data_IF_994673837181
#
_entry.id   IF_994673837181
#
_cell.length_a   1.000
_cell.length_b   1.000
_cell.length_c   1.000
_cell.angle_alpha   90.00
_cell.angle_beta   90.00
_cell.angle_gamma   90.00
#
_symmetry.space_group_name_H-M   'P 1'
#
loop_
_entity.id
_entity.type
_entity.pdbx_description
1 polymer ?
#
# COMPACT_ATOMS: atom_id res chain seq x y z
N UNK A 1 26.76 28.65 -66.27
CA UNK A 1 25.37 29.33 -66.91
C UNK A 1 24.38 29.43 -65.79
N UNK A 2 24.38 30.60 -65.02
CA UNK A 2 23.15 31.44 -64.45
C UNK A 2 22.22 31.34 -63.88
N UNK A 3 21.31 31.66 -62.81
CA UNK A 3 21.21 32.37 -62.54
C UNK A 3 20.34 32.66 -61.45
N UNK A 4 20.98 33.11 -59.97
CA UNK A 4 20.23 34.07 -59.52
C UNK A 4 19.08 34.96 -59.42
N UNK A 5 18.49 34.25 -58.29
CA UNK A 5 17.43 36.00 -57.75
C UNK A 5 16.87 35.56 -56.33
N UNK A 6 17.59 36.34 -55.35
CA UNK A 6 16.97 36.46 -54.03
C UNK A 6 15.71 37.00 -54.14
N UNK A 7 15.02 37.44 -52.93
CA UNK A 7 14.15 38.24 -52.83
C UNK A 7 13.98 37.95 -51.04
N UNK A 8 14.51 38.61 -49.87
CA UNK A 8 13.90 39.44 -48.70
C UNK A 8 13.13 40.55 -49.29
N UNK A 9 12.50 41.37 -48.31
CA UNK A 9 11.97 40.77 -46.63
C UNK A 9 10.29 41.94 -46.99
N UNK A 10 9.61 41.74 -46.20
CA UNK A 10 9.13 42.48 -45.52
C UNK A 10 8.73 42.56 -44.13
N UNK A 11 9.13 43.53 -43.36
CA UNK A 11 8.79 43.91 -42.29
C UNK A 11 7.89 44.44 -41.71
N UNK A 12 7.45 44.33 -40.55
CA UNK A 12 6.90 45.50 -39.55
C UNK A 12 5.08 45.34 -39.53
N UNK A 13 4.47 45.09 -38.39
CA UNK A 13 4.37 46.57 -37.94
C UNK A 13 3.58 45.91 -36.39
N UNK A 14 3.79 46.27 -35.09
CA UNK A 14 3.49 47.04 -33.51
C UNK A 14 2.90 47.95 -34.20
N UNK A 15 1.56 48.49 -33.90
CA UNK A 15 1.45 49.30 -32.55
C UNK A 15 -0.03 49.11 -31.13
N UNK A 16 0.08 49.56 -30.38
CA UNK A 16 -0.53 50.32 -29.84
C UNK A 16 -1.17 49.83 -28.30
N UNK A 17 -0.26 50.32 -27.57
CA UNK A 17 -0.98 50.83 -26.24
C UNK A 17 -1.70 51.97 -26.07
N UNK A 18 -3.16 51.44 -25.24
CA UNK A 18 -4.01 52.49 -24.81
C UNK A 18 -4.04 52.36 -23.40
N UNK A 19 -4.77 52.93 -22.66
CA UNK A 19 -3.88 53.39 -21.59
C UNK A 19 -5.07 53.46 -20.70
N UNK A 20 -4.49 53.26 -18.91
CA UNK A 20 -4.78 52.92 -17.87
C UNK A 20 -6.30 54.54 -17.80
N UNK A 21 -7.16 53.78 -17.25
CA UNK A 21 -8.18 54.89 -16.46
C UNK A 21 -8.51 53.88 -15.19
N UNK A 22 -8.43 54.91 -14.26
CA UNK A 22 -8.79 54.26 -12.38
C UNK A 22 -10.37 54.75 -12.19
N UNK A 23 -10.88 54.23 -11.87
CA UNK A 23 -12.39 54.27 -10.91
C UNK A 23 -12.86 52.87 -10.50
N UNK A 24 -13.12 52.98 -9.59
CA UNK A 24 -13.77 52.99 -8.08
C UNK A 24 -13.89 51.75 -7.40
N UNK A 25 -12.95 52.04 -6.03
CA UNK A 25 -13.54 51.64 -4.91
C UNK A 25 -15.32 51.28 -4.92
N UNK A 26 -15.84 49.84 -4.45
CA UNK A 26 -16.38 49.32 -3.34
C UNK A 26 -16.01 48.85 -2.44
N UNK A 27 -16.50 49.21 -1.23
CA UNK A 27 -16.25 47.99 -0.17
C UNK A 27 -16.58 47.06 0.00
N UNK A 28 -16.40 46.05 0.57
CA UNK A 28 -16.18 45.16 1.91
C UNK A 28 -16.67 44.24 1.04
N UNK A 29 -16.41 42.79 0.72
CA UNK A 29 -17.27 41.40 1.10
C UNK A 29 -15.49 40.90 1.47
N UNK A 30 -15.48 40.98 2.71
CA UNK A 30 -14.63 39.63 3.81
C UNK A 30 -14.81 38.41 3.37
N UNK A 31 -13.20 37.85 2.70
CA UNK A 31 -13.70 36.10 1.97
C UNK A 31 -14.75 35.46 3.76
N UNK A 32 -15.30 34.83 2.65
CA UNK A 32 -16.01 34.30 3.21
C UNK A 32 -15.11 32.82 3.89
N UNK A 33 -15.03 32.60 4.76
CA UNK A 33 -13.58 31.77 5.46
C UNK A 33 -15.13 30.42 5.69
N UNK A 34 -15.34 29.71 4.54
CA UNK A 34 -15.78 28.62 4.61
C UNK A 34 -15.11 27.87 5.25
N UNK A 35 -14.94 27.84 6.66
CA UNK A 35 -15.15 26.59 7.62
C UNK A 35 -15.61 25.12 6.29
N UNK A 36 -14.71 24.83 5.73
CA UNK A 36 -14.79 23.46 5.32
C UNK A 36 -14.78 22.69 6.69
N UNK A 37 -16.28 22.59 7.46
CA UNK A 37 -16.28 21.77 8.24
C UNK A 37 -15.51 20.54 8.37
N UNK A 38 -14.03 20.23 8.17
CA UNK A 38 -13.67 18.55 7.64
C UNK A 38 -14.46 17.45 8.62
N UNK A 39 -14.86 16.64 8.11
CA UNK A 39 -15.67 15.73 8.10
C UNK A 39 -14.64 15.09 9.16
N UNK A 40 -14.42 15.23 10.43
CA UNK A 40 -13.49 14.19 11.28
C UNK A 40 -14.19 13.03 11.16
N UNK A 41 -14.21 12.24 10.11
CA UNK A 41 -14.16 10.91 9.89
C UNK A 41 -13.64 10.24 11.22
N UNK A 42 -14.83 9.66 12.06
CA UNK A 42 -14.20 9.26 13.02
C UNK A 42 -13.02 8.38 13.16
N UNK A 43 -11.94 8.44 13.77
CA UNK A 43 -10.96 8.15 13.58
C UNK A 43 -10.98 6.19 14.05
N UNK A 44 -10.78 5.65 13.30
CA UNK A 44 -11.03 3.91 13.00
C UNK A 44 -10.33 3.37 14.73
N UNK A 45 -10.56 2.81 15.30
CA UNK A 45 -10.14 1.82 16.19
C UNK A 45 -8.81 1.90 16.51
N UNK A 46 -8.18 1.36 14.90
CA UNK A 46 -6.97 0.97 14.70
C UNK A 46 -5.82 2.38 14.47
N UNK A 47 -6.99 3.48 14.03
CA UNK A 47 -6.15 4.36 14.41
C UNK A 47 -5.56 5.48 15.70
N UNK A 48 -6.62 4.84 16.52
CA UNK A 48 -6.07 5.70 17.79
C UNK A 48 -5.54 4.50 18.99
N UNK A 49 -5.28 3.31 18.64
CA UNK A 49 -4.81 2.73 19.45
C UNK A 49 -3.01 1.41 18.19
N UNK A 50 -3.08 2.22 17.44
CA UNK A 50 -2.03 1.83 16.48
C UNK A 50 -1.15 1.42 17.15
N UNK A 51 -0.40 2.03 18.05
CA UNK A 51 0.81 1.28 19.37
C UNK A 51 0.79 0.13 19.47
N UNK A 52 -0.45 -0.18 19.80
CA UNK A 52 -1.30 -1.31 20.68
C UNK A 52 -0.75 -2.45 19.50
N UNK A 53 -1.18 -2.43 18.24
CA UNK A 53 -1.47 -2.74 17.29
C UNK A 53 0.07 -3.09 16.95
N UNK A 54 0.69 -2.30 16.95
CA UNK A 54 2.47 -2.52 16.45
C UNK A 54 3.07 -3.29 17.94
N UNK A 55 2.54 -2.59 18.87
CA UNK A 55 3.33 -3.74 20.09
C UNK A 55 3.24 -5.06 19.60
N UNK A 56 1.67 -5.49 19.29
CA UNK A 56 1.43 -6.73 19.07
C UNK A 56 1.93 -7.49 18.24
N UNK A 57 2.05 -6.65 16.93
CA UNK A 57 2.55 -6.87 15.55
C UNK A 57 4.14 -7.73 15.63
N UNK A 58 4.76 -6.54 16.61
CA UNK A 58 6.55 -6.90 17.06
C UNK A 58 6.90 -7.71 17.68
N UNK A 59 6.06 -7.95 18.67
CA UNK A 59 6.07 -8.46 19.94
C UNK A 59 5.45 -10.16 19.73
N UNK A 60 4.24 -10.24 19.62
CA UNK A 60 3.00 -11.69 19.46
C UNK A 60 3.19 -11.89 18.27
N UNK A 61 3.54 -11.72 16.86
CA UNK A 61 3.37 -11.90 15.96
C UNK A 61 4.99 -12.63 15.46
N UNK A 62 4.40 -13.78 15.12
CA UNK A 62 5.72 -14.60 13.95
C UNK A 62 6.59 -13.81 12.97
N UNK A 63 7.42 -13.42 12.70
CA UNK A 63 8.71 -12.58 11.84
C UNK A 63 9.16 -13.73 10.71
N UNK A 64 8.56 -13.74 9.25
CA UNK A 64 8.40 -14.65 8.39
C UNK A 64 9.65 -14.38 7.73
N UNK A 65 10.60 -12.97 7.95
CA UNK A 65 11.31 -12.51 6.89
C UNK A 65 12.30 -13.07 6.27
N UNK A 66 13.00 -14.10 7.09
CA UNK A 66 13.88 -15.09 6.28
C UNK A 66 13.14 -16.29 5.37
N UNK A 67 11.70 -16.18 5.58
CA UNK A 67 10.89 -17.67 4.63
C UNK A 67 10.22 -16.87 3.52
N UNK A 68 10.28 -15.35 3.62
CA UNK A 68 10.13 -14.16 2.59
C UNK A 68 11.27 -14.43 1.52
N UNK A 69 12.44 -14.09 1.94
CA UNK A 69 13.69 -14.22 1.21
C UNK A 69 13.64 -15.09 0.41
N UNK A 70 13.93 -16.51 1.01
CA UNK A 70 13.91 -17.78 0.62
C UNK A 70 13.47 -18.13 -0.70
N UNK A 71 11.45 -17.47 -0.26
CA UNK A 71 10.38 -17.95 -1.26
C UNK A 71 10.57 -16.96 -2.61
N UNK A 72 10.98 -15.57 -1.75
CA UNK A 72 10.81 -14.40 -3.23
C UNK A 72 12.15 -14.80 -3.84
N UNK A 73 13.51 -15.09 -3.44
CA UNK A 73 14.38 -15.30 -3.98
C UNK A 73 15.00 -16.54 -3.25
N UNK A 74 15.49 -17.82 -4.21
CA UNK A 74 15.84 -19.08 -3.89
C UNK A 74 17.40 -18.67 -3.63
N UNK A 75 17.91 -17.97 -4.13
CA UNK A 75 19.39 -17.66 -4.25
C UNK A 75 19.74 -16.32 -3.03
N UNK A 76 18.98 -16.33 -2.20
CA UNK A 76 18.84 -15.41 -1.12
C UNK A 76 19.35 -13.84 -1.29
N UNK A 77 19.11 -13.49 -2.74
CA UNK A 77 19.54 -12.14 -3.55
C UNK A 77 18.62 -11.53 -4.23
N UNK A 78 18.39 -10.08 -3.69
CA UNK A 78 17.50 -9.42 -4.91
C UNK A 78 18.21 -8.70 -5.50
N UNK A 79 17.87 -8.69 -7.02
CA UNK A 79 18.64 -8.16 -8.02
C UNK A 79 18.05 -6.43 -8.05
N UNK A 80 19.41 -6.34 -8.40
CA UNK A 80 19.53 -4.64 -8.83
C UNK A 80 18.69 -4.08 -9.39
N UNK A 81 18.09 -3.23 -8.84
CA UNK A 81 17.01 -2.79 -9.83
C UNK A 81 15.35 -3.03 -9.61
N UNK A 82 15.27 -4.54 -8.86
CA UNK A 82 14.48 -5.36 -8.41
C UNK A 82 13.15 -4.31 -7.64
N UNK A 83 11.52 -4.10 -8.23
CA UNK A 83 10.67 -3.50 -7.17
C UNK A 83 9.97 -4.84 -6.42
N UNK A 84 10.05 -4.60 -5.28
CA UNK A 84 8.89 -4.97 -4.22
C UNK A 84 7.40 -4.28 -3.75
N UNK A 85 6.13 -5.01 -3.41
CA UNK A 85 5.27 -3.93 -3.34
C UNK A 85 4.77 -5.27 -1.66
N UNK A 86 4.66 -4.51 -0.96
CA UNK A 86 3.91 -5.22 0.08
C UNK A 86 2.35 -4.59 0.10
N UNK A 87 1.58 -5.28 -0.27
CA UNK A 87 0.30 -5.13 0.57
C UNK A 87 -0.60 -5.29 1.74
N UNK A 88 -1.29 -3.64 2.23
CA UNK A 88 -1.32 -3.95 3.85
C UNK A 88 -0.15 -4.19 4.52
N UNK A 89 0.34 -3.03 4.69
CA UNK A 89 2.17 -3.18 5.00
C UNK A 89 2.33 -2.60 6.54
N UNK A 90 0.70 -2.10 6.93
CA UNK A 90 0.48 -1.75 8.43
C UNK A 90 1.45 -0.19 8.37
N UNK A 91 2.21 -0.82 10.07
CA UNK A 91 3.38 0.55 10.22
C UNK A 91 4.92 -0.70 9.86
N UNK A 92 4.66 -1.08 8.51
CA UNK A 92 5.92 -0.88 7.54
C UNK A 92 6.86 -1.88 8.10
N UNK A 93 6.45 -2.70 8.60
CA UNK A 93 7.56 -4.00 9.34
C UNK A 93 8.16 -4.85 8.00
N UNK A 94 7.71 -5.73 7.57
CA UNK A 94 8.92 -6.18 6.33
C UNK A 94 8.73 -5.21 5.07
N UNK A 95 7.94 -4.26 4.90
CA UNK A 95 9.01 -3.20 4.12
C UNK A 95 10.13 -2.88 4.26
N UNK A 96 10.12 -2.26 5.75
CA UNK A 96 11.52 -1.84 6.11
C UNK A 96 12.28 -2.71 6.63
N UNK A 97 12.24 -4.31 6.84
CA UNK A 97 13.46 -4.97 7.36
C UNK A 97 13.76 -5.71 5.67
N UNK A 98 12.80 -5.40 4.59
CA UNK A 98 13.38 -6.01 3.23
C UNK A 98 13.92 -4.64 2.53
N UNK A 99 13.87 -3.77 2.96
CA UNK A 99 14.73 -2.35 2.13
C UNK A 99 15.98 -2.87 3.22
N UNK A 100 16.01 -2.60 4.15
CA UNK A 100 17.34 -2.93 5.06
C UNK A 100 18.37 -3.95 4.80
N UNK A 101 17.76 -4.97 4.42
CA UNK A 101 18.25 -6.40 4.38
C UNK A 101 18.58 -6.48 2.68
N UNK A 102 18.10 -5.49 1.66
CA UNK A 102 18.41 -5.23 0.18
C UNK A 102 18.61 -4.03 -0.02
N UNK A 103 19.88 -3.37 0.10
CA UNK A 103 19.97 -1.86 -0.32
C UNK A 103 19.23 -1.64 -1.80
N UNK A 104 19.82 -2.45 -2.38
CA UNK A 104 19.67 -2.50 -4.14
C UNK A 104 17.93 -2.70 -4.28
N UNK A 105 17.21 -3.15 -3.71
CA UNK A 105 16.09 -3.46 -3.91
C UNK A 105 14.90 -2.17 -3.50
N UNK A 106 14.15 -1.79 -4.89
CA UNK A 106 13.21 -0.79 -4.56
C UNK A 106 11.79 -1.09 -4.04
N UNK A 107 11.38 -0.52 -2.80
CA UNK A 107 10.30 -1.74 -1.81
C UNK A 107 9.57 -0.40 -2.26
N UNK A 108 7.95 -0.61 -2.01
CA UNK A 108 6.51 -0.11 -1.31
C UNK A 108 5.64 -0.42 -1.05
N UNK A 109 5.46 0.00 0.33
CA UNK A 109 4.62 -0.46 1.37
C UNK A 109 3.40 -0.08 1.11
N UNK A 110 2.37 -0.11 0.67
CA UNK A 110 0.28 0.06 0.66
C UNK A 110 -0.33 -0.59 2.14
N UNK A 111 -0.97 0.89 2.13
CA UNK A 111 -1.47 0.97 3.21
C UNK A 111 -3.13 1.50 3.33
N UNK A 112 -4.14 1.30 3.73
CA UNK A 112 -5.18 2.23 3.92
C UNK A 112 -5.79 3.16 4.97
N UNK A 113 -4.70 2.83 6.10
CA UNK A 113 -5.03 3.45 7.32
C UNK A 113 -3.77 4.59 7.44
N UNK A 114 -3.88 6.09 7.13
CA UNK A 114 -3.09 7.00 7.47
C UNK A 114 -1.95 6.80 8.53
N UNK A 115 -2.53 6.60 9.91
CA UNK A 115 -2.33 6.16 11.18
C UNK A 115 -0.82 5.56 11.05
N UNK A 116 -1.09 4.02 10.18
CA UNK A 116 -0.10 3.53 10.21
C UNK A 116 0.88 3.20 9.14
N UNK A 117 0.14 3.87 8.18
CA UNK A 117 1.45 4.87 7.22
C UNK A 117 2.59 6.07 7.69
N UNK A 118 1.61 6.32 8.46
CA UNK A 118 2.84 7.52 9.58
C UNK A 118 3.81 6.74 9.93
N UNK A 119 3.61 6.30 11.09
CA UNK A 119 4.31 5.05 11.97
C UNK A 119 5.40 4.15 10.28
N UNK A 120 4.99 3.79 9.61
CA UNK A 120 5.76 3.25 8.58
C UNK A 120 6.81 4.61 8.10
N UNK A 121 6.70 5.12 7.78
CA UNK A 121 7.20 6.71 7.34
C UNK A 121 8.38 6.67 8.67
N UNK A 122 7.76 7.31 9.89
CA UNK A 122 8.96 7.21 10.98
C UNK A 122 9.80 6.24 11.13
N UNK A 123 9.54 4.72 10.79
CA UNK A 123 10.59 4.19 10.75
C UNK A 123 11.25 3.78 10.13
N UNK A 124 11.01 4.19 8.59
CA UNK A 124 12.05 3.93 7.68
C UNK A 124 12.90 5.01 7.92
N UNK A 125 12.39 6.69 8.43
CA UNK A 125 13.27 7.71 8.65
C UNK A 125 14.59 7.25 9.74
N UNK A 126 13.70 7.01 10.90
CA UNK A 126 14.51 6.36 11.99
C UNK A 126 15.92 5.19 11.34
N UNK A 127 15.09 3.98 10.32
CA UNK A 127 15.70 3.47 9.92
C UNK A 127 17.11 3.90 8.85
N UNK A 128 17.30 5.49 8.39
CA UNK A 128 17.78 5.70 7.61
C UNK A 128 17.37 5.57 5.87
N UNK A 129 16.34 4.71 6.01
CA UNK A 129 16.20 3.70 4.90
C UNK A 129 15.31 5.07 3.10
N UNK A 130 16.23 4.92 2.12
CA UNK A 130 16.05 5.76 1.02
C UNK A 130 15.40 4.87 0.02
N UNK A 131 15.64 3.50 0.07
CA UNK A 131 14.89 2.53 -0.81
C UNK A 131 13.23 1.87 -0.35
N UNK A 132 12.63 2.71 0.34
CA UNK A 132 11.47 2.42 0.65
C UNK A 132 9.99 2.96 0.83
N UNK A 133 9.45 3.17 0.39
CA UNK A 133 8.47 4.23 0.48
C UNK A 133 7.05 3.64 0.77
N UNK A 134 6.16 4.75 0.92
CA UNK A 134 4.91 4.38 1.67
C UNK A 134 3.70 5.18 1.48
N UNK A 135 2.75 4.67 0.84
CA UNK A 135 1.86 5.32 -0.09
C UNK A 135 0.17 4.68 0.72
N UNK A 136 -0.75 5.60 0.49
CA UNK A 136 -1.99 4.91 0.26
C UNK A 136 -2.79 4.25 -0.68
N UNK A 137 -2.86 3.44 -0.42
CA UNK A 137 -3.60 2.53 -2.03
C UNK A 137 -4.56 1.45 -1.31
N UNK A 138 -5.27 1.31 -2.77
CA UNK A 138 -6.61 0.25 -2.16
C UNK A 138 -6.08 -0.96 -2.44
N UNK A 139 -5.75 -2.25 -1.93
CA UNK A 139 -5.55 -3.01 -2.92
C UNK A 139 -6.56 -4.03 -3.19
N UNK A 140 -7.91 -3.62 -3.83
CA UNK A 140 -8.90 -3.85 -4.55
C UNK A 140 -9.00 -3.33 -5.69
N UNK A 141 -7.99 -1.70 -5.98
CA UNK A 141 -7.88 -1.65 -7.27
C UNK A 141 -6.43 -0.45 -7.02
N UNK A 142 -5.23 -1.63 -7.16
CA UNK A 142 -4.53 -0.61 -6.93
C UNK A 142 -3.96 0.49 -8.18
N UNK A 143 -3.47 1.28 -7.66
CA UNK A 143 -2.89 2.52 -8.65
C UNK A 143 -1.80 2.64 -9.83
N UNK A 144 -0.98 1.12 -9.43
CA UNK A 144 0.24 0.80 -10.01
C UNK A 144 -0.54 0.20 -11.84
N UNK A 145 0.30 0.63 -12.52
CA UNK A 145 0.02 0.05 -14.17
C UNK A 145 0.77 -1.84 -13.61
N UNK A 146 -0.05 -2.44 -14.28
CA UNK A 146 0.36 -3.78 -15.15
C UNK A 146 2.14 -4.00 -14.77
N UNK A 147 2.13 -5.12 -14.67
CA UNK A 147 3.59 -6.41 -14.66
C UNK A 147 4.37 -4.52 -13.95
N UNK A 148 4.46 -3.92 -13.31
CA UNK A 148 5.10 -3.04 -12.66
C UNK A 148 6.11 -3.69 -11.40
N UNK A 149 5.73 -5.07 -10.97
CA UNK A 149 6.95 -5.63 -9.64
C UNK A 149 7.56 -6.47 -9.98
N UNK A 150 8.50 -6.76 -9.36
CA UNK A 150 9.05 -8.28 -9.14
C UNK A 150 8.46 -9.39 -7.93
N UNK A 151 8.68 -8.66 -7.42
CA UNK A 151 7.98 -9.64 -6.38
C UNK A 151 6.52 -8.47 -5.73
N UNK A 152 6.13 -9.67 -4.98
CA UNK A 152 5.09 -8.90 -3.83
C UNK A 152 4.74 -9.88 -2.65
N UNK A 153 4.53 -9.05 -1.17
CA UNK A 153 4.15 -9.45 -0.42
C UNK A 153 2.71 -9.22 0.28
N UNK A 154 2.19 -10.53 1.07
CA UNK A 154 1.11 -9.87 1.36
C UNK A 154 0.94 -10.35 3.37
N UNK A 155 0.80 -9.81 4.06
CA UNK A 155 0.91 -10.85 5.57
C UNK A 155 -0.69 -10.49 6.46
N UNK A 156 -1.50 -10.83 6.39
CA UNK A 156 -2.72 -11.05 7.51
C UNK A 156 -3.43 -10.08 7.05
N UNK A 157 -3.08 -10.22 5.43
CA UNK A 157 -4.44 -9.01 4.79
C UNK A 157 -5.43 -9.85 4.18
N UNK A 158 -5.86 -11.10 4.12
CA UNK A 158 -6.91 -11.59 3.41
C UNK A 158 -7.79 -11.62 4.60
N UNK A 159 -7.92 -11.90 6.01
CA UNK A 159 -8.57 -11.99 6.93
C UNK A 159 -9.59 -10.98 7.32
N UNK A 160 -8.93 -9.50 6.60
CA UNK A 160 -9.82 -8.13 6.25
C UNK A 160 -10.26 -8.25 5.05
N UNK A 161 -10.21 -8.50 4.15
CA UNK A 161 -10.22 -8.24 2.95
C UNK A 161 -12.15 -8.70 2.51
N UNK A 162 -12.74 -7.33 1.70
CA UNK A 162 -13.84 -7.91 1.93
C UNK A 162 -14.37 -9.26 0.35
N UNK A 163 -13.45 -8.50 -0.50
CA UNK A 163 -13.63 -9.18 -1.96
C UNK A 163 -12.22 -9.96 -2.31
N UNK A 164 -11.66 -10.70 -1.53
CA UNK A 164 -10.63 -11.31 -1.77
C UNK A 164 -10.13 -11.67 -3.21
N UNK A 165 -10.98 -12.29 -4.25
CA UNK A 165 -10.59 -12.87 -5.98
C UNK A 165 -10.36 -11.47 -6.14
N UNK A 166 -11.35 -10.13 -5.92
CA UNK A 166 -10.42 -9.09 -6.69
C UNK A 166 -9.10 -8.63 -6.77
N UNK A 167 -8.58 -8.56 -5.02
CA UNK A 167 -7.36 -8.32 -4.52
C UNK A 167 -6.04 -9.47 -5.23
N UNK A 168 -6.73 -11.11 -5.25
CA UNK A 168 -5.79 -11.72 -6.02
C UNK A 168 -5.82 -11.39 -7.88
N UNK A 169 -6.82 -11.00 -7.90
CA UNK A 169 -6.75 -10.14 -9.83
C UNK A 169 -5.38 -9.20 -9.50
N UNK A 170 -5.60 -8.31 -8.65
CA UNK A 170 -4.40 -6.89 -8.76
C UNK A 170 -3.17 -7.44 -8.35
N UNK A 171 -3.16 -8.46 -7.49
CA UNK A 171 -1.49 -9.18 -7.48
C UNK A 171 -0.95 -9.76 -8.74
N UNK A 172 -1.82 -10.42 -9.26
CA UNK A 172 -1.67 -11.18 -10.57
C UNK A 172 -1.31 -9.94 -11.77
N UNK A 173 -2.30 -8.88 -11.38
CA UNK A 173 -2.13 -7.62 -12.65
C UNK A 173 -0.80 -7.14 -12.38
N UNK A 174 -0.16 -6.39 -11.11
CA UNK A 174 0.51 -5.72 -11.12
C UNK A 174 2.36 -6.44 -11.19
N UNK A 175 2.64 -7.96 -10.65
CA UNK A 175 3.47 -8.74 -11.07
C UNK A 175 3.44 -8.91 -12.41
N UNK A 176 5.06 -8.76 -12.24
CA UNK A 176 5.62 -8.89 -14.06
C UNK A 176 5.59 -10.57 -14.51
N UNK A 177 5.80 -11.08 -15.31
CA UNK A 177 5.66 -12.25 -16.02
C UNK A 177 6.81 -12.79 -15.64
N UNK A 178 6.91 -13.94 -14.56
CA UNK A 178 8.49 -14.43 -14.01
C UNK A 178 8.01 -13.93 -12.51
N UNK A 179 7.61 -12.53 -12.07
CA UNK A 179 7.10 -12.21 -10.55
C UNK A 179 7.05 -13.11 -9.44
N UNK A 180 7.09 -13.16 -8.66
CA UNK A 180 6.57 -13.61 -7.23
C UNK A 180 6.06 -13.58 -6.45
N UNK A 181 4.91 -13.67 -5.83
CA UNK A 181 3.79 -13.58 -4.88
C UNK A 181 4.12 -14.55 -3.41
N UNK A 182 4.22 -13.57 -2.63
CA UNK A 182 4.24 -14.66 -1.04
C UNK A 182 3.10 -13.78 -0.18
N UNK A 183 2.49 -14.70 0.25
CA UNK A 183 1.39 -14.53 1.26
C UNK A 183 1.31 -15.59 2.40
N UNK A 184 1.36 -14.72 3.90
CA UNK A 184 1.59 -15.43 5.29
C UNK A 184 -0.14 -15.11 5.71
N UNK A 185 -1.27 -15.66 5.76
CA UNK A 185 -2.13 -15.98 6.27
C UNK A 185 -2.40 -17.01 7.53
N UNK A 186 -2.99 -16.63 8.84
CA UNK A 186 -3.17 -17.27 10.31
C UNK A 186 -3.93 -18.34 9.88
N UNK A 187 -3.64 -19.62 10.57
CA UNK A 187 -4.92 -21.21 10.55
C UNK A 187 -5.78 -20.94 11.32
N UNK A 188 -5.71 -19.61 12.08
CA UNK A 188 -6.32 -19.79 13.44
C UNK A 188 -7.22 -18.96 13.53
N UNK A 189 -8.47 -18.95 13.53
CA UNK A 189 -9.52 -17.12 13.47
C UNK A 189 -9.70 -16.91 15.25
N UNK A 190 -9.22 -17.67 15.70
CA UNK A 190 -9.07 -17.57 17.54
C UNK A 190 -7.54 -16.22 17.64
N UNK A 191 -6.66 -16.53 16.96
CA UNK A 191 -5.32 -15.69 17.25
C UNK A 191 -5.68 -14.90 16.48
N UNK A 192 -6.27 -14.54 15.21
CA UNK A 192 -6.21 -13.42 14.17
C UNK A 192 -7.41 -12.75 15.20
N UNK A 193 -8.09 -13.25 15.25
CA UNK A 193 -9.06 -12.18 16.60
C UNK A 193 -8.58 -11.34 17.42
N UNK A 194 -7.47 -11.77 18.41
CA UNK A 194 -7.35 -11.38 19.56
C UNK A 194 -7.29 -9.75 19.26
N UNK A 195 -6.49 -9.63 18.53
CA UNK A 195 -5.82 -8.19 18.39
C UNK A 195 -7.61 -7.16 18.48
N UNK A 196 -8.26 -7.78 17.15
CA UNK A 196 -9.46 -7.10 17.12
C UNK A 196 -10.77 -7.28 18.09
N UNK A 197 -10.40 -8.24 19.00
CA UNK A 197 -11.06 -8.37 20.03
C UNK A 197 -10.70 -7.32 21.17
N UNK A 198 -9.30 -7.50 21.57
CA UNK A 198 -8.65 -6.70 22.47
C UNK A 198 -9.04 -5.22 21.82
N UNK A 199 -9.19 -4.52 20.40
CA UNK A 199 -9.55 -3.02 20.24
C UNK A 199 -10.94 -3.15 20.10
N UNK A 200 -11.36 -4.06 20.08
CA UNK A 200 -13.11 -4.09 20.54
C UNK A 200 -13.47 -3.73 21.99
N UNK A 201 -12.97 -3.99 22.72
CA UNK A 201 -12.99 -4.22 24.53
C UNK A 201 -12.83 -2.77 25.03
N UNK A 202 -11.48 -2.65 24.20
CA UNK A 202 -11.03 -0.89 24.57
C UNK A 202 -12.26 -0.23 23.98
N UNK A 203 -12.56 -0.22 22.86
CA UNK A 203 -13.35 0.49 22.31
C UNK A 203 -14.97 0.74 23.32
N UNK A 204 -15.48 -0.40 23.66
CA UNK A 204 -16.60 -0.52 24.63
C UNK A 204 -16.23 -0.11 26.13
N UNK A 205 -14.93 -0.02 26.84
CA UNK A 205 -14.31 0.49 27.54
C UNK A 205 -14.20 2.22 27.97
N UNK A 206 -14.26 2.40 26.67
CA UNK A 206 -13.75 3.94 26.99
C UNK A 206 -14.80 5.13 26.38
N UNK A 207 -16.17 4.79 26.07
CA UNK A 207 -17.10 4.74 25.44
C UNK A 207 -17.32 5.56 24.14
N UNK A 208 -16.00 4.81 23.38
CA UNK A 208 -16.09 5.49 21.97
C UNK A 208 -17.06 4.39 21.17
N UNK A 209 -18.47 4.45 21.25
CA UNK A 209 -19.07 3.71 20.63
C UNK A 209 -19.90 4.31 18.95
N UNK A 210 -18.69 5.32 18.67
CA UNK A 210 -19.34 6.12 17.67
C UNK A 210 -19.04 5.11 16.50
N UNK A 211 -19.98 4.05 16.04
CA UNK A 211 -19.95 4.11 14.22
C UNK A 211 -18.97 2.85 13.82
N UNK A 212 -18.30 2.17 15.00
CA UNK A 212 -17.32 0.75 14.77
C UNK A 212 -18.25 0.00 14.05
N UNK A 213 -17.89 -0.27 12.63
CA UNK A 213 -18.20 -1.25 11.75
C UNK A 213 -17.02 -2.04 11.42
N UNK A 214 -16.29 -2.48 11.87
CA UNK A 214 -15.31 -3.34 11.61
C UNK A 214 -15.40 -4.87 12.08
N UNK A 215 -14.99 -5.91 11.55
CA UNK A 215 -15.59 -7.47 11.90
C UNK A 215 -14.81 -7.51 13.05
N UNK A 216 -15.61 -8.08 14.07
CA UNK A 216 -15.04 -8.62 15.29
C UNK A 216 -14.09 -9.90 15.18
N UNK A 217 -14.68 -10.26 13.93
CA UNK A 217 -13.87 -11.72 13.87
C UNK A 217 -13.22 -12.03 12.85
N UNK A 218 -12.25 -12.08 13.00
CA UNK A 218 -11.21 -12.71 11.45
C UNK A 218 -11.93 -13.86 10.45
N UNK A 219 -11.97 -13.46 9.28
CA UNK A 219 -12.36 -14.57 8.88
C UNK A 219 -11.55 -15.48 8.24
N UNK A 220 -10.96 -16.10 8.17
CA UNK A 220 -10.11 -17.53 8.03
C UNK A 220 -9.88 -17.98 7.01
N UNK A 221 -9.11 -18.00 6.03
CA UNK A 221 -9.52 -18.84 5.26
C UNK A 221 -8.85 -20.77 4.96
N UNK A 222 -9.19 -21.56 5.09
CA UNK A 222 -8.76 -22.91 4.72
C UNK A 222 -7.55 -23.26 3.85
N UNK A 223 -6.44 -23.76 4.00
CA UNK A 223 -5.55 -23.98 2.80
C UNK A 223 -6.28 -24.83 1.52
N UNK A 224 -7.24 -25.05 1.37
CA UNK A 224 -7.98 -25.51 -0.05
C UNK A 224 -9.01 -24.41 -0.52
N UNK A 225 -9.12 -23.39 0.44
CA UNK A 225 -10.15 -22.19 0.11
C UNK A 225 -8.91 -21.10 -0.71
N UNK A 226 -7.57 -20.77 0.39
CA UNK A 226 -6.80 -20.09 0.00
C UNK A 226 -6.20 -20.73 -1.64
N UNK A 227 -5.94 -21.83 -1.87
CA UNK A 227 -5.54 -22.67 -3.05
C UNK A 227 -6.07 -22.49 -4.19
N UNK A 228 -7.62 -22.79 -3.79
CA UNK A 228 -8.68 -22.34 -5.12
C UNK A 228 -8.67 -20.67 -5.27
N UNK A 229 -8.99 -20.13 -4.10
CA UNK A 229 -9.02 -18.64 -4.47
C UNK A 229 -7.61 -17.95 -5.54
N UNK A 230 -6.61 -18.73 -5.53
CA UNK A 230 -5.30 -17.98 -5.93
C UNK A 230 -5.41 -18.73 -7.69
N UNK A 231 -5.88 -20.11 -7.55
CA UNK A 231 -6.40 -20.51 -8.83
C UNK A 231 -7.44 -19.67 -9.36
N UNK A 232 -7.99 -18.98 -9.02
CA UNK A 232 -8.90 -17.82 -10.01
C UNK A 232 -7.70 -16.98 -11.21
N UNK A 233 -6.47 -16.97 -11.16
CA UNK A 233 -5.38 -16.20 -11.62
C UNK A 233 -4.89 -17.58 -12.43
N UNK A 234 -4.36 -17.17 -13.60
CA UNK A 234 -3.36 -18.64 -14.59
C UNK A 234 -1.82 -18.12 -13.67
N UNK A 235 -1.69 -18.39 -12.76
CA UNK A 235 -0.13 -18.80 -12.18
C UNK A 235 0.58 -19.95 -12.77
N UNK A 236 1.53 -19.51 -13.14
CA UNK A 236 2.45 -20.80 -13.78
C UNK A 236 2.70 -21.89 -12.29
N UNK A 237 3.03 -21.29 -11.42
CA UNK A 237 3.17 -21.87 -10.16
C UNK A 237 1.95 -21.52 -8.90
N UNK A 238 1.75 -22.13 -8.08
CA UNK A 238 1.03 -22.25 -6.87
C UNK A 238 1.40 -23.36 -6.26
N UNK A 239 2.26 -22.77 -4.59
CA UNK A 239 2.47 -23.93 -3.68
C UNK A 239 2.00 -23.57 -2.91
N UNK A 240 1.01 -24.19 -1.91
CA UNK A 240 0.55 -23.82 -0.25
C UNK A 240 0.88 -24.65 0.51
N UNK A 241 1.27 -24.38 1.67
CA UNK A 241 1.57 -24.92 2.88
C UNK A 241 1.37 -24.67 4.18
N UNK A 242 1.22 -25.41 5.20
CA UNK A 242 1.35 -24.97 6.35
C UNK A 242 2.50 -24.74 7.44
N UNK A 243 2.71 -24.08 8.30
CA UNK A 243 3.99 -24.28 9.71
C UNK A 243 3.36 -23.71 10.62
N UNK A 244 2.98 -24.12 11.50
CA UNK A 244 3.04 -23.51 13.38
C UNK A 244 1.45 -22.77 12.81
N UNK A 245 1.25 -21.68 13.55
CA UNK A 245 0.28 -20.81 13.32
C UNK A 245 -0.38 -20.54 11.94
N UNK A 246 0.85 -20.55 11.01
CA UNK A 246 0.39 -19.84 9.79
C UNK A 246 0.63 -21.01 8.80
N UNK A 247 -0.25 -20.34 7.74
CA UNK A 247 -0.39 -20.92 5.70
C UNK A 247 0.03 -19.82 5.31
N UNK A 248 0.82 -20.38 4.12
CA UNK A 248 1.51 -19.48 3.01
C UNK A 248 0.92 -20.16 1.20
N UNK A 249 1.05 -19.05 0.79
CA UNK A 249 0.93 -19.20 -0.37
C UNK A 249 2.27 -18.82 -1.11
N UNK A 250 2.82 -19.36 -2.05
CA UNK A 250 3.99 -19.42 -3.20
C UNK A 250 3.20 -18.82 -4.38
N UNK A 251 3.36 -18.17 -4.96
CA UNK A 251 2.54 -18.48 -6.23
C UNK A 251 3.40 -17.37 -7.85
N UNK A 252 4.00 -18.06 -8.65
CA UNK A 252 4.81 -17.01 -9.56
C UNK A 252 4.15 -17.37 -10.65
N UNK A 253 3.89 -16.13 -11.34
CA UNK A 253 3.37 -15.78 -12.60
C UNK A 253 4.00 -15.51 -13.77
N UNK A 254 3.63 -16.46 -14.51
CA UNK A 254 3.62 -16.64 -16.32
C UNK A 254 4.06 -16.13 -16.79
#
# INVERSE_FOLDING_TARGET
MLKTLQSQPAALADPAVLPLHPASATPGLAPVITEEAGDKSSDSLFEQFAWLYIFCREKLFRDDTERMIRALWPDGKARAGEKLIELGCGPGFYSCKLAARFPQLSVVGIDRSPSQLTWARQKRTALGLNNCRFQSDNVLELSHASDSFDALVASRLFTVLPNRRRAVAEMYRVLRPGGRCFVAEPRWAFWASIPLFTMWLLARLTHFNNGYREPTRARVLSLREMNRLFATQPWRKIETWREGRYQYALCEKG
#
